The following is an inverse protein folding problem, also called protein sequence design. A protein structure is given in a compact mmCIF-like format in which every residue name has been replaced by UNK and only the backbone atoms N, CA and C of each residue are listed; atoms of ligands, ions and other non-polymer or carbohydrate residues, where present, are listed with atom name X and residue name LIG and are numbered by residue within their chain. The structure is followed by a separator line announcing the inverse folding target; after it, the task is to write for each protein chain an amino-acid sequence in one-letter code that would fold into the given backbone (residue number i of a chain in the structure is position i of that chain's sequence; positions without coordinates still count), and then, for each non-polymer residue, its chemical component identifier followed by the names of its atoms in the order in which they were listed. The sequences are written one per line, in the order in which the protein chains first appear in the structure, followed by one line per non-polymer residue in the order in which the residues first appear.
data_IF_218926422589
#
_entry.id   IF_218926422589
#
_cell.length_a   1.000
_cell.length_b   1.000
_cell.length_c   1.000
_cell.angle_alpha   90.00
_cell.angle_beta   90.00
_cell.angle_gamma   90.00
#
_symmetry.space_group_name_H-M   'P 1'
#
loop_
_entity.id
_entity.type
_entity.pdbx_description
1 polymer ?
#
# COMPACT_ATOMS: atom_id res chain seq x y z
N UNK A 1 0.97 2.21 -32.08
CA UNK A 1 0.53 1.40 -31.22
C UNK A 1 -1.36 0.90 -31.07
N UNK A 2 -1.57 -0.05 -31.34
CA UNK A 2 -2.78 -0.80 -31.09
C UNK A 2 -3.59 -0.29 -29.92
N UNK A 3 -4.72 0.36 -29.47
CA UNK A 3 -5.07 0.60 -28.45
C UNK A 3 -6.36 -0.60 -28.19
N UNK A 4 -6.48 -1.36 -27.03
CA UNK A 4 -7.07 -2.40 -26.68
C UNK A 4 -7.93 -1.81 -25.38
N UNK A 5 -9.60 -1.91 -25.64
CA UNK A 5 -10.46 -1.51 -24.54
C UNK A 5 -10.28 -2.60 -23.70
N UNK A 6 -10.33 -2.12 -21.93
CA UNK A 6 -10.69 -3.33 -21.46
C UNK A 6 -11.75 -2.48 -20.55
N UNK A 7 -12.64 -3.42 -19.92
CA UNK A 7 -13.74 -3.68 -19.29
C UNK A 7 -13.72 -3.56 -17.81
N UNK A 8 -14.35 -2.56 -16.49
CA UNK A 8 -13.90 -2.92 -15.26
C UNK A 8 -15.36 -2.84 -14.79
N UNK A 9 -15.74 -3.79 -13.50
CA UNK A 9 -16.83 -3.51 -13.11
C UNK A 9 -16.42 -2.59 -11.59
N UNK A 10 -17.46 -2.07 -11.27
CA UNK A 10 -17.88 -1.38 -10.10
C UNK A 10 -19.04 -1.08 -9.74
N UNK A 11 -18.99 -1.51 -8.02
CA UNK A 11 -20.12 -1.19 -7.64
C UNK A 11 -20.52 0.52 -8.07
N UNK A 12 -22.11 0.76 -7.84
CA UNK A 12 -22.49 2.25 -8.42
C UNK A 12 -22.57 3.29 -7.33
N UNK A 13 -21.63 2.79 -5.97
CA UNK A 13 -21.34 3.97 -4.94
C UNK A 13 -19.66 4.07 -5.39
N UNK A 14 -19.15 2.87 -5.52
CA UNK A 14 -17.97 3.28 -6.19
C UNK A 14 -16.81 4.13 -7.30
N UNK A 15 -18.13 3.99 -8.66
CA UNK A 15 -18.57 4.51 -9.53
C UNK A 15 -18.99 6.08 -9.33
N UNK A 16 -19.84 6.26 -8.50
CA UNK A 16 -20.12 7.52 -8.13
C UNK A 16 -19.05 8.33 -7.37
N UNK A 17 -18.72 8.14 -6.40
CA UNK A 17 -16.96 8.74 -6.05
C UNK A 17 -16.13 8.86 -6.94
N UNK A 18 -16.11 7.90 -7.66
CA UNK A 18 -14.51 7.77 -8.92
C UNK A 18 -15.31 9.60 -10.03
N UNK A 19 -16.10 8.86 -10.17
CA UNK A 19 -16.69 10.07 -11.14
C UNK A 19 -16.75 11.68 -10.55
N UNK A 20 -16.79 12.13 -9.28
CA UNK A 20 -17.04 13.05 -8.39
C UNK A 20 -15.12 13.87 -8.18
N UNK A 21 -14.58 12.51 -7.88
CA UNK A 21 -12.81 13.14 -7.88
C UNK A 21 -12.72 13.49 -9.09
N UNK A 22 -13.03 12.34 -10.30
CA UNK A 22 -12.39 12.83 -11.63
C UNK A 22 -13.18 14.84 -12.25
N UNK A 23 -14.57 14.68 -11.93
CA UNK A 23 -14.77 16.02 -11.99
C UNK A 23 -14.22 17.32 -11.58
N UNK A 24 -13.91 17.21 -9.71
CA UNK A 24 -13.13 18.37 -9.16
C UNK A 24 -12.04 18.13 -9.80
N UNK A 25 -11.16 17.10 -10.20
CA UNK A 25 -9.39 17.12 -11.05
C UNK A 25 -10.10 17.89 -12.12
N UNK A 26 -10.51 18.00 -13.33
CA UNK A 26 -11.18 18.19 -14.39
C UNK A 26 -11.14 16.89 -15.51
N UNK A 27 -10.93 15.66 -15.27
CA UNK A 27 -10.52 14.57 -15.91
C UNK A 27 -12.37 13.72 -16.01
N UNK A 28 -11.66 12.82 -16.98
CA UNK A 28 -12.78 11.98 -17.14
C UNK A 28 -12.01 10.73 -16.38
N UNK A 29 -13.21 9.61 -16.33
CA UNK A 29 -12.82 8.29 -15.11
C UNK A 29 -11.53 7.69 -16.09
N UNK A 30 -11.85 7.53 -17.49
CA UNK A 30 -10.77 6.77 -18.45
C UNK A 30 -9.63 7.54 -18.74
N UNK A 31 -9.35 8.44 -18.31
CA UNK A 31 -8.31 9.38 -18.38
C UNK A 31 -7.31 8.67 -17.13
N UNK A 32 -8.29 9.01 -16.03
CA UNK A 32 -7.57 8.42 -14.83
C UNK A 32 -7.10 7.39 -15.22
N UNK A 33 -7.50 6.40 -15.22
CA UNK A 33 -7.72 4.72 -15.45
C UNK A 33 -6.16 4.98 -16.09
N UNK A 34 -5.89 5.19 -17.16
CA UNK A 34 -4.74 5.84 -18.15
C UNK A 34 -4.00 6.36 -17.54
N UNK A 35 -3.85 7.25 -16.82
CA UNK A 35 -2.65 7.46 -16.20
C UNK A 35 -2.28 7.21 -14.89
N UNK A 36 -3.21 6.35 -14.27
CA UNK A 36 -2.76 5.30 -13.04
C UNK A 36 -2.01 4.80 -13.45
N UNK A 37 -2.40 3.52 -14.99
CA UNK A 37 -1.46 2.40 -15.45
C UNK A 37 0.05 2.79 -16.05
N UNK A 38 -0.14 4.55 -16.39
CA UNK A 38 0.79 4.85 -17.27
C UNK A 38 2.16 4.83 -15.63
N UNK A 39 1.43 5.34 -14.48
CA UNK A 39 2.27 5.83 -13.28
C UNK A 39 2.42 4.24 -12.47
N UNK A 40 1.92 3.42 -12.77
CA UNK A 40 2.34 1.81 -12.34
C UNK A 40 3.22 1.47 -13.10
N UNK A 41 3.25 1.60 -14.71
CA UNK A 41 4.32 1.24 -15.21
C UNK A 41 5.86 1.47 -15.03
N UNK A 42 5.48 2.86 -15.09
CA UNK A 42 6.62 4.28 -15.06
C UNK A 42 7.52 3.62 -13.70
N UNK A 43 6.68 3.48 -12.56
CA UNK A 43 7.30 3.31 -11.49
C UNK A 43 7.01 2.23 -10.66
N UNK A 44 6.71 1.14 -11.16
CA UNK A 44 6.46 -0.44 -10.67
C UNK A 44 6.50 -0.67 -9.43
N UNK A 45 5.58 0.32 -8.84
CA UNK A 45 4.68 0.71 -7.23
C UNK A 45 3.65 0.47 -7.55
N UNK A 46 2.68 -0.43 -6.54
CA UNK A 46 1.16 0.67 -6.73
C UNK A 46 1.79 1.00 -5.50
N UNK A 47 1.13 2.18 -5.02
CA UNK A 47 0.80 3.34 -3.73
C UNK A 47 -0.57 3.26 -2.89
N UNK A 48 -0.62 1.55 -3.54
CA UNK A 48 -2.01 0.96 -2.78
C UNK A 48 -1.35 0.07 -1.86
N UNK A 49 -1.49 0.74 0.05
CA UNK A 49 -0.77 -0.37 0.67
C UNK A 49 -2.22 -1.52 0.86
N UNK A 50 -1.80 -2.43 0.35
CA UNK A 50 -2.66 -3.64 0.02
C UNK A 50 -2.41 -4.46 1.91
N UNK A 51 -1.71 -4.17 2.42
CA UNK A 51 -1.33 -4.74 4.00
C UNK A 51 -2.92 -4.90 4.02
N UNK A 52 -3.44 -5.66 4.47
CA UNK A 52 -5.05 -6.04 4.80
C UNK A 52 -3.89 -6.34 6.88
N UNK A 53 -4.49 -5.63 7.37
CA UNK A 53 -4.61 -6.05 8.80
C UNK A 53 -3.31 -6.69 9.99
N UNK A 54 -2.82 -7.76 8.96
CA UNK A 54 -1.60 -8.34 9.49
C UNK A 54 -0.82 -8.67 9.30
N UNK A 55 -0.26 -7.10 10.02
CA UNK A 55 1.10 -6.56 10.37
C UNK A 55 1.79 -7.85 10.92
N UNK A 56 2.10 -8.85 10.56
CA UNK A 56 2.90 -9.58 11.98
C UNK A 56 4.39 -8.98 12.65
N UNK A 57 4.76 -8.27 11.77
CA UNK A 57 5.47 -7.35 12.41
C UNK A 57 5.47 -6.14 13.36
N UNK A 58 4.52 -5.13 13.21
CA UNK A 58 3.78 -4.70 14.13
C UNK A 58 2.28 -4.78 14.40
N UNK A 59 2.20 -6.13 14.93
CA UNK A 59 1.36 -6.88 16.16
C UNK A 59 1.70 -6.26 17.48
N UNK A 60 0.17 -6.55 18.18
CA UNK A 60 0.51 -6.07 19.92
C UNK A 60 1.33 -7.31 20.30
N UNK A 61 1.59 -8.30 20.08
CA UNK A 61 2.20 -9.42 20.32
C UNK A 61 3.46 -9.13 20.14
N UNK A 62 3.92 -8.83 18.97
CA UNK A 62 5.85 -8.74 18.55
C UNK A 62 5.64 -7.23 19.10
N UNK A 63 5.23 -5.98 19.42
CA UNK A 63 5.49 -5.16 19.68
C UNK A 63 6.24 -5.30 21.14
N UNK A 64 5.44 -6.21 21.94
CA UNK A 64 5.27 -6.25 23.39
C UNK A 64 6.77 -6.89 23.68
N UNK A 65 6.78 -7.92 22.74
CA UNK A 65 7.92 -8.63 22.78
C UNK A 65 9.22 -7.89 22.50
N UNK A 66 9.41 -6.97 21.30
CA UNK A 66 10.35 -6.23 21.26
C UNK A 66 10.70 -4.60 22.66
N UNK A 67 10.10 -4.88 22.80
CA UNK A 67 10.15 -3.47 24.09
C UNK A 67 10.62 -4.90 25.25
N UNK A 68 10.32 -5.60 25.47
CA UNK A 68 10.75 -6.41 26.25
C UNK A 68 12.30 -6.92 26.09
N UNK A 69 12.57 -7.14 24.87
CA UNK A 69 14.17 -7.56 24.44
C UNK A 69 15.08 -5.90 24.75
N UNK A 70 14.09 -4.97 24.29
CA UNK A 70 14.91 -3.94 24.72
C UNK A 70 15.28 -3.56 25.65
N UNK A 71 14.03 -3.60 27.13
CA UNK A 71 14.90 -3.73 27.99
C UNK A 71 15.76 -4.77 28.82
N UNK A 72 15.34 -5.57 28.39
CA UNK A 72 16.84 -6.77 28.84
C UNK A 72 17.87 -6.34 28.66
N UNK A 73 18.15 -5.57 26.97
CA UNK A 73 19.54 -5.60 26.28
C UNK A 73 20.20 -4.36 27.23
N UNK A 74 19.45 -3.59 27.56
CA UNK A 74 19.73 -2.42 28.56
C UNK A 74 20.26 -2.27 29.99
N UNK A 75 19.63 -3.86 30.43
CA UNK A 75 19.97 -4.20 31.53
C UNK A 75 21.43 -4.97 31.67
N UNK A 76 21.04 -6.04 30.82
CA UNK A 76 22.07 -6.53 30.65
C UNK A 76 23.70 -6.50 30.03
N UNK A 77 23.70 -6.09 29.31
CA UNK A 77 24.23 -5.72 27.98
C UNK A 77 24.13 -6.48 26.56
N UNK A 78 23.61 -6.49 25.61
CA UNK A 78 23.58 -7.40 24.84
C UNK A 78 24.55 -8.03 24.05
N UNK A 79 25.00 -9.27 23.53
CA UNK A 79 25.45 -9.44 23.29
C UNK A 79 25.44 -9.76 21.38
N UNK A 80 26.67 -9.18 20.57
CA UNK A 80 27.11 -8.82 19.32
C UNK A 80 27.10 -10.68 18.50
N UNK A 81 26.01 -10.91 17.80
CA UNK A 81 26.45 -12.25 16.92
C UNK A 81 26.40 -12.36 15.41
N UNK A 82 27.29 -12.41 14.86
CA UNK A 82 27.50 -12.42 13.24
C UNK A 82 26.52 -13.37 13.05
N UNK A 83 25.64 -12.48 12.09
CA UNK A 83 25.24 -12.50 10.77
C UNK A 83 26.08 -13.80 9.71
N UNK A 84 25.58 -15.43 10.01
CA UNK A 84 26.25 -16.06 9.22
C UNK A 84 25.47 -16.33 7.35
#
# INVERSE_FOLDING_TARGET
MSKTTYAFKLDDDLKFDLENVCEELGITLPVFFTMAAKKLVRERKLEIDLSEKDDYFYSEENITRLLKAKEQIEKTGGTVHEVL
#
